data_IF_628482449848
#
_entry.id   IF_628482449848
#
_cell.length_a   1.000
_cell.length_b   1.000
_cell.length_c   1.000
_cell.angle_alpha   90.00
_cell.angle_beta   90.00
_cell.angle_gamma   90.00
#
_symmetry.space_group_name_H-M   'P 1'
#
loop_
_entity.id
_entity.type
_entity.pdbx_description
1 polymer ?
#
# COMPACT_ATOMS: atom_id res chain seq x y z
N UNK A 1 -2.28 15.67 -17.81
CA UNK A 1 -2.83 15.22 -16.49
C UNK A 1 -3.98 14.99 -16.93
N UNK A 2 -4.56 13.70 -16.36
CA UNK A 2 -5.47 13.00 -15.99
C UNK A 2 -6.40 13.81 -14.78
N UNK A 3 -7.36 14.43 -15.20
CA UNK A 3 -7.92 15.26 -13.79
C UNK A 3 -8.55 14.46 -12.77
N UNK A 4 -9.23 13.53 -13.13
CA UNK A 4 -9.91 12.03 -12.73
C UNK A 4 -9.48 11.05 -12.26
N UNK A 5 -8.28 10.86 -12.37
CA UNK A 5 -7.34 9.51 -11.63
C UNK A 5 -7.34 10.31 -10.24
N UNK A 6 -7.19 9.40 -9.21
CA UNK A 6 -6.58 9.82 -8.06
C UNK A 6 -4.96 9.33 -8.47
N UNK A 7 -4.08 10.11 -7.79
CA UNK A 7 -2.54 9.50 -7.61
C UNK A 7 -2.77 8.17 -6.99
N UNK A 8 -3.55 7.20 -6.98
CA UNK A 8 -3.24 6.19 -6.32
C UNK A 8 -3.40 4.84 -7.31
N UNK A 9 -2.74 3.85 -7.29
CA UNK A 9 -2.82 2.72 -7.94
C UNK A 9 -2.39 1.49 -6.84
N UNK A 10 -3.08 0.03 -7.27
CA UNK A 10 -2.77 -1.22 -6.72
C UNK A 10 -2.29 -1.81 -7.48
N UNK A 11 -0.75 -2.18 -7.80
CA UNK A 11 -0.11 -3.06 -8.65
C UNK A 11 0.47 -3.97 -7.77
N UNK A 12 -0.42 -5.28 -8.10
CA UNK A 12 0.16 -6.63 -7.65
C UNK A 12 1.57 -6.79 -7.91
N UNK A 13 2.76 -7.26 -6.94
CA UNK A 13 3.69 -7.41 -6.78
C UNK A 13 3.97 -9.09 -7.14
N UNK A 14 3.02 -9.39 -6.07
CA UNK A 14 3.11 -10.89 -5.83
C UNK A 14 4.30 -11.32 -5.00
N UNK A 15 5.78 -11.22 -5.28
CA UNK A 15 6.86 -11.64 -5.15
C UNK A 15 8.29 -10.37 -5.71
N UNK A 16 9.51 -10.30 -4.74
CA UNK A 16 10.10 -9.58 -5.02
C UNK A 16 11.37 -10.40 -5.55
N UNK A 17 11.41 -11.68 -6.04
CA UNK A 17 12.10 -12.72 -6.44
C UNK A 17 11.46 -13.50 -8.11
N UNK A 18 12.14 -13.27 -8.82
CA UNK A 18 12.13 -13.75 -10.39
C UNK A 18 11.71 -15.02 -9.60
N UNK A 19 12.86 -15.87 -9.36
CA UNK A 19 12.46 -17.20 -9.46
C UNK A 19 10.92 -17.88 -8.72
N UNK A 20 10.57 -17.50 -7.80
CA UNK A 20 9.45 -17.27 -6.89
C UNK A 20 8.29 -16.70 -8.11
N UNK A 21 8.17 -15.43 -8.95
CA UNK A 21 7.06 -15.34 -9.76
C UNK A 21 7.38 -16.51 -10.67
N UNK A 22 8.30 -16.54 -11.21
CA UNK A 22 8.01 -17.79 -12.60
C UNK A 22 7.63 -18.93 -12.03
N UNK A 23 7.43 -19.23 -10.51
CA UNK A 23 7.06 -20.86 -10.12
C UNK A 23 5.60 -20.10 -9.97
N UNK A 24 5.03 -19.14 -9.59
CA UNK A 24 3.65 -18.37 -9.93
C UNK A 24 3.13 -18.27 -10.92
N UNK A 25 4.31 -18.85 -11.91
CA UNK A 25 3.66 -18.49 -13.24
C UNK A 25 3.02 -17.14 -14.09
N UNK A 26 3.67 -16.08 -13.21
CA UNK A 26 3.51 -14.47 -14.06
C UNK A 26 4.53 -14.34 -14.47
N UNK A 27 3.64 -13.39 -16.04
CA UNK A 27 4.59 -13.19 -17.03
C UNK A 27 5.61 -11.80 -16.86
N UNK A 28 5.54 -11.56 -15.66
CA UNK A 28 6.43 -10.25 -15.75
C UNK A 28 7.52 -10.57 -14.80
N UNK A 29 8.88 -10.07 -14.35
CA UNK A 29 10.01 -9.76 -13.72
C UNK A 29 10.12 -8.58 -12.93
N UNK A 30 10.71 -8.39 -11.83
CA UNK A 30 11.39 -7.63 -10.96
C UNK A 30 11.33 -6.43 -11.66
N UNK A 31 12.36 -6.68 -12.73
CA UNK A 31 12.67 -5.48 -13.13
C UNK A 31 11.51 -4.52 -14.07
N UNK A 32 10.85 -4.98 -14.73
CA UNK A 32 9.40 -5.13 -15.45
C UNK A 32 8.40 -4.24 -14.69
N UNK A 33 8.71 -4.72 -13.36
CA UNK A 33 7.51 -4.32 -12.27
C UNK A 33 8.14 -2.80 -11.87
N UNK A 34 9.50 -2.53 -11.66
CA UNK A 34 10.24 -1.65 -11.28
C UNK A 34 9.92 -0.48 -12.41
N UNK A 35 10.44 -0.37 -13.77
CA UNK A 35 9.78 0.03 -14.84
C UNK A 35 8.04 0.83 -14.79
N UNK A 36 7.47 -0.38 -14.48
CA UNK A 36 5.88 0.44 -14.38
C UNK A 36 5.96 1.19 -13.46
N UNK A 37 6.20 1.38 -12.20
CA UNK A 37 6.26 1.77 -10.95
C UNK A 37 6.99 3.40 -11.16
N UNK A 38 8.29 3.32 -11.85
CA UNK A 38 9.14 4.27 -12.00
C UNK A 38 8.14 5.54 -13.24
N UNK A 39 7.76 4.52 -14.22
CA UNK A 39 6.71 5.49 -15.30
C UNK A 39 5.57 6.00 -14.66
N UNK A 40 4.47 5.56 -13.70
CA UNK A 40 3.75 6.10 -12.98
C UNK A 40 4.31 7.28 -12.10
N UNK A 41 5.63 7.28 -11.35
CA UNK A 41 6.08 8.08 -10.71
C UNK A 41 6.46 9.43 -11.31
N UNK A 42 7.06 8.95 -12.85
CA UNK A 42 7.60 10.09 -13.68
C UNK A 42 6.43 10.98 -14.52
N UNK A 43 5.12 10.41 -14.30
CA UNK A 43 4.13 10.98 -14.79
C UNK A 43 3.25 12.09 -13.95
N UNK A 44 3.15 10.90 -12.66
CA UNK A 44 2.48 11.47 -11.18
C UNK A 44 3.57 11.55 -10.12
N UNK A 45 4.11 12.07 -9.96
CA UNK A 45 5.61 12.38 -8.89
C UNK A 45 4.56 11.57 -7.25
N UNK A 46 3.75 12.26 -7.24
CA UNK A 46 3.18 12.30 -5.82
C UNK A 46 2.10 10.50 -5.86
N UNK A 47 2.59 9.93 -6.76
CA UNK A 47 1.74 8.62 -6.69
C UNK A 47 1.92 7.76 -5.67
N UNK A 48 0.96 7.30 -4.98
CA UNK A 48 0.84 6.36 -3.71
C UNK A 48 0.75 5.12 -4.36
N UNK A 49 1.63 3.78 -3.95
CA UNK A 49 1.00 2.28 -4.64
C UNK A 49 0.96 1.75 -3.75
N UNK A 50 -0.20 0.51 -3.60
CA UNK A 50 -0.31 -0.81 -2.73
C UNK A 50 -0.12 -1.44 -3.80
N UNK A 51 0.08 -3.01 -3.04
CA UNK A 51 0.43 -4.25 -3.38
C UNK A 51 -0.07 -5.11 -2.58
N UNK A 52 -0.06 -6.18 -3.46
CA UNK A 52 -0.20 -7.66 -2.63
C UNK A 52 1.18 -8.50 -2.56
N UNK A 53 1.43 -9.08 -1.74
CA UNK A 53 2.78 -9.88 -2.21
C UNK A 53 2.22 -10.94 -1.08
N UNK A 54 2.60 -12.50 -1.52
CA UNK A 54 2.59 -14.02 -0.82
C UNK A 54 3.88 -14.10 -0.28
N UNK A 55 4.07 -15.08 0.52
CA UNK A 55 5.06 -14.92 1.45
C UNK A 55 5.19 -16.90 1.67
N UNK A 56 5.91 -17.63 1.64
CA UNK A 56 6.31 -18.78 1.86
C UNK A 56 5.48 -19.72 0.43
N UNK A 57 5.70 -19.33 -0.32
CA UNK A 57 5.32 -19.76 -1.21
C UNK A 57 5.66 -21.57 -1.78
N UNK A 58 5.47 -22.62 -2.65
CA UNK A 58 6.01 -23.86 -2.50
C UNK A 58 7.29 -23.45 -3.42
N UNK A 59 8.44 -23.65 -2.33
CA UNK A 59 9.80 -23.95 -2.69
C UNK A 59 10.69 -22.50 -2.18
N UNK A 60 9.85 -21.56 -2.22
CA UNK A 60 10.83 -20.23 -1.96
C UNK A 60 11.62 -20.40 -0.39
N UNK A 61 13.01 -20.09 -0.99
CA UNK A 61 14.30 -20.00 0.02
C UNK A 61 14.18 -19.07 0.97
N UNK A 62 15.11 -18.92 1.57
CA UNK A 62 15.42 -17.71 2.54
C UNK A 62 15.94 -16.54 2.19
N UNK A 63 16.55 -17.12 0.67
CA UNK A 63 17.18 -15.84 -0.26
C UNK A 63 16.05 -15.44 -1.35
N UNK A 64 15.24 -15.88 -1.53
CA UNK A 64 14.73 -15.25 -2.77
C UNK A 64 13.50 -14.25 -1.20
N UNK A 65 13.06 -15.03 -0.15
CA UNK A 65 12.36 -13.98 0.86
C UNK A 65 12.92 -12.51 1.22
N UNK A 66 14.28 -13.04 1.37
CA UNK A 66 15.36 -11.19 1.14
C UNK A 66 14.98 -10.67 -0.04
N UNK A 67 15.17 -11.38 -0.99
CA UNK A 67 15.38 -10.17 -2.32
C UNK A 67 13.84 -9.75 -1.97
N UNK A 68 12.74 -10.44 -1.34
CA UNK A 68 11.39 -9.74 -1.94
C UNK A 68 11.10 -8.75 -0.63
N UNK A 69 11.19 -9.02 0.34
CA UNK A 69 11.86 -7.85 1.56
C UNK A 69 12.46 -6.55 1.37
N UNK A 70 13.74 -7.13 0.45
CA UNK A 70 14.55 -5.92 -0.05
C UNK A 70 13.78 -5.20 -0.91
N UNK A 71 13.24 -5.52 -2.31
CA UNK A 71 12.58 -4.91 -3.21
C UNK A 71 11.00 -4.43 -2.87
N UNK A 72 10.49 -4.74 -1.79
CA UNK A 72 9.45 -4.37 -1.32
C UNK A 72 9.68 -2.75 -0.36
N UNK A 73 10.69 -2.82 0.46
CA UNK A 73 11.22 -1.85 1.00
C UNK A 73 11.94 -0.69 -0.04
N UNK A 74 12.62 -1.05 -0.80
CA UNK A 74 12.73 -0.16 -2.24
C UNK A 74 11.90 0.91 -2.47
N UNK A 75 10.87 -0.38 -2.96
CA UNK A 75 9.49 0.45 -3.92
C UNK A 75 8.32 0.94 -3.34
N UNK A 76 9.08 1.35 -1.63
CA UNK A 76 8.15 1.82 -0.48
C UNK A 76 6.75 2.73 -0.94
N UNK A 77 6.01 1.12 -0.91
CA UNK A 77 4.32 1.04 -1.25
C UNK A 77 3.84 1.78 0.33
N UNK A 78 2.71 2.43 -0.11
CA UNK A 78 1.88 3.11 0.91
C UNK A 78 0.99 2.29 2.03
N UNK A 79 1.25 0.86 1.61
CA UNK A 79 0.44 -0.46 2.15
C UNK A 79 1.02 -1.91 0.91
N UNK A 80 0.82 -2.85 1.72
CA UNK A 80 1.53 -3.96 1.41
C UNK A 80 0.61 -4.92 1.90
N UNK A 81 -0.69 -5.97 0.92
CA UNK A 81 -1.04 -6.78 2.16
C UNK A 81 -0.43 -8.14 1.89
N UNK A 82 0.07 -8.51 2.70
CA UNK A 82 1.46 -9.68 2.96
C UNK A 82 -0.02 -10.82 3.00
N UNK A 83 0.33 -11.28 2.65
CA UNK A 83 -0.43 -13.47 2.61
C UNK A 83 0.74 -14.23 2.42
N UNK A 84 0.14 -15.32 3.67
CA UNK A 84 1.03 -16.25 3.91
C UNK A 84 0.34 -17.16 2.92
N UNK A 85 1.35 -18.28 1.73
CA UNK A 85 0.30 -19.25 1.13
C UNK A 85 -0.05 -19.82 1.81
N UNK A 86 -1.51 -19.79 1.06
CA UNK A 86 -2.83 -21.43 2.04
C UNK A 86 -2.95 -21.46 0.48
N UNK A 87 -2.47 -22.95 0.52
CA UNK A 87 -2.76 -24.47 0.23
C UNK A 87 -4.50 -24.62 -0.61
N UNK A 88 -4.66 -24.43 -1.52
CA UNK A 88 -6.19 -24.85 -2.29
C UNK A 88 -6.15 -25.71 -3.29
N UNK A 89 -6.86 -26.84 -2.49
CA UNK A 89 -7.14 -27.65 -3.67
C UNK A 89 -7.12 -27.45 -5.03
N UNK A 90 -7.20 -28.38 -5.96
CA UNK A 90 -7.16 -28.11 -7.62
C UNK A 90 -6.14 -27.28 -8.08
N UNK A 91 -5.05 -26.42 -7.24
CA UNK A 91 -4.35 -25.77 -7.70
C UNK A 91 -2.91 -26.19 -8.12
N UNK A 92 -2.33 -26.13 -9.19
CA UNK A 92 -1.20 -26.36 -9.72
C UNK A 92 -0.19 -26.31 -8.08
N UNK A 93 0.00 -25.24 -7.57
CA UNK A 93 0.91 -24.83 -6.53
C UNK A 93 0.67 -25.70 -5.35
N UNK A 94 -0.69 -25.89 -5.34
CA UNK A 94 -1.10 -27.15 -4.18
C UNK A 94 -0.42 -28.85 -4.24
N UNK A 95 0.03 -28.80 -5.50
CA UNK A 95 0.67 -30.39 -5.76
C UNK A 95 2.35 -30.29 -6.04
N UNK A 96 2.63 -28.76 -5.72
CA UNK A 96 4.24 -28.27 -5.80
C UNK A 96 5.11 -28.96 -4.61
N UNK A 97 6.27 -29.80 -4.91
CA UNK A 97 7.19 -30.17 -3.74
C UNK A 97 7.38 -28.99 -2.96
N UNK A 98 8.46 -28.81 -1.78
CA UNK A 98 8.20 -27.95 -0.80
C UNK A 98 7.20 -27.64 -0.42
N UNK A 99 6.79 -27.45 0.41
CA UNK A 99 5.61 -27.03 0.99
C UNK A 99 6.24 -26.73 2.41
N UNK A 100 6.31 -25.02 1.99
CA UNK A 100 6.80 -24.26 3.86
C UNK A 100 5.77 -24.62 4.77
N UNK A 101 6.61 -25.00 6.02
CA UNK A 101 6.21 -25.43 7.39
C UNK A 101 5.16 -24.09 7.50
N UNK A 102 3.70 -24.43 8.18
CA UNK A 102 2.87 -22.99 9.06
C UNK A 102 3.45 -22.17 9.69
N UNK A 103 4.58 -22.20 10.16
CA UNK A 103 5.50 -21.44 11.26
C UNK A 103 6.31 -20.59 10.71
N UNK A 104 6.94 -21.37 9.37
CA UNK A 104 7.88 -20.46 8.87
C UNK A 104 7.01 -19.20 8.18
N UNK A 105 6.03 -19.55 7.31
CA UNK A 105 4.81 -18.57 6.62
C UNK A 105 4.89 -17.42 7.25
N UNK A 106 4.40 -17.74 8.72
CA UNK A 106 4.56 -16.84 9.65
C UNK A 106 5.04 -15.89 10.01
N UNK A 107 6.26 -16.40 10.21
CA UNK A 107 7.42 -15.88 10.61
C UNK A 107 7.78 -14.81 9.20
N UNK A 108 7.94 -15.40 7.81
CA UNK A 108 8.26 -14.04 7.01
C UNK A 108 7.21 -13.23 6.86
N UNK A 109 5.77 -13.48 7.15
CA UNK A 109 4.42 -12.40 7.14
C UNK A 109 4.86 -11.82 7.64
N UNK A 110 5.24 -12.15 9.12
CA UNK A 110 5.43 -10.99 10.36
C UNK A 110 6.93 -10.01 10.25
N UNK A 111 7.74 -10.43 9.35
CA UNK A 111 8.83 -9.72 9.48
C UNK A 111 8.37 -8.97 7.82
N UNK A 112 8.14 -9.53 7.19
CA UNK A 112 7.83 -8.27 5.75
C UNK A 112 6.40 -7.82 6.07
N UNK A 113 5.70 -7.50 6.74
CA UNK A 113 4.86 -6.66 7.39
C UNK A 113 5.16 -5.79 8.39
N UNK A 114 6.65 -6.26 9.19
CA UNK A 114 7.29 -5.11 10.12
C UNK A 114 7.81 -4.16 9.27
N UNK A 115 8.58 -4.45 8.11
CA UNK A 115 9.08 -3.72 7.28
C UNK A 115 8.28 -2.64 6.42
N UNK A 116 7.05 -3.68 5.65
CA UNK A 116 6.35 -2.26 5.35
C UNK A 116 5.46 -1.60 6.31
N UNK A 117 4.98 -1.45 7.99
CA UNK A 117 4.49 -0.88 8.45
C UNK A 117 5.67 0.45 8.82
N UNK A 118 7.56 0.32 8.75
CA UNK A 118 8.06 1.02 9.26
C UNK A 118 7.77 2.18 8.19
N UNK A 119 8.09 1.33 6.85
CA UNK A 119 7.77 2.28 5.37
C UNK A 119 6.95 3.51 5.36
N UNK A 120 5.95 2.62 5.67
CA UNK A 120 4.09 3.57 5.69
C UNK A 120 4.02 4.68 6.78
N UNK A 121 4.70 4.34 8.05
CA UNK A 121 5.19 5.50 8.75
C UNK A 121 5.88 6.52 8.69
N UNK A 122 7.01 6.36 7.76
CA UNK A 122 7.36 7.29 7.03
C UNK A 122 6.48 8.06 5.92
N UNK A 123 5.74 7.44 5.39
CA UNK A 123 5.10 7.54 4.10
C UNK A 123 4.03 8.77 5.01
N UNK A 124 3.42 8.12 5.88
CA UNK A 124 2.73 9.31 6.79
C UNK A 124 2.97 10.49 7.19
N UNK A 125 4.61 10.67 7.71
CA UNK A 125 4.72 11.24 7.99
C UNK A 125 5.29 12.30 7.09
N UNK A 126 6.03 12.01 5.92
CA UNK A 126 6.30 13.09 4.83
C UNK A 126 4.98 13.46 4.67
N UNK A 127 3.63 13.46 4.88
CA UNK A 127 2.38 13.92 4.27
C UNK A 127 2.34 15.46 5.15
N UNK A 128 3.07 15.82 6.72
CA UNK A 128 3.10 16.78 7.27
C UNK A 128 3.24 17.97 6.57
N UNK A 129 2.18 19.21 6.60
CA UNK A 129 1.99 20.55 6.21
C UNK A 129 1.54 20.38 4.43
N UNK A 130 1.24 19.25 3.96
CA UNK A 130 0.86 18.73 2.82
C UNK A 130 -0.66 18.90 2.94
N UNK A 131 -1.18 19.22 1.56
CA UNK A 131 -2.97 19.66 1.44
C UNK A 131 -3.40 18.46 0.38
N UNK A 132 -4.15 17.93 0.30
CA UNK A 132 -4.59 16.36 0.08
C UNK A 132 -6.28 16.71 0.08
N UNK A 133 -6.77 16.53 -1.49
CA UNK A 133 -7.96 17.06 -1.97
C UNK A 133 -8.73 15.04 -0.85
N UNK A 134 -10.34 15.41 -0.27
CA UNK A 134 -10.71 14.29 0.39
C UNK A 134 -12.60 14.46 0.11
N UNK A 135 -13.00 13.06 -0.06
CA UNK A 135 -14.08 13.23 0.03
C UNK A 135 -14.49 13.30 1.26
N UNK A 136 -15.67 13.87 1.91
CA UNK A 136 -15.88 13.77 3.20
C UNK A 136 -17.97 13.23 3.40
N UNK A 137 -17.04 11.97 4.72
CA UNK A 137 -17.73 10.70 4.44
C UNK A 137 -18.04 10.42 5.74
N UNK A 138 -17.39 9.86 7.00
CA UNK A 138 -18.17 9.56 8.19
C UNK A 138 -17.48 10.80 9.18
N UNK A 139 -18.89 10.85 9.63
CA UNK A 139 -18.77 12.01 11.02
C UNK A 139 -18.82 11.25 12.41
N UNK A 140 -17.25 11.20 13.06
CA UNK A 140 -17.44 10.48 13.72
C UNK A 140 -17.02 11.39 15.53
N UNK A 141 -17.19 12.06 16.25
CA UNK A 141 -16.34 12.50 17.41
C UNK A 141 -16.15 13.81 16.84
N UNK A 142 -16.53 14.89 16.29
CA UNK A 142 -16.48 16.12 15.79
C UNK A 142 -15.20 16.24 14.40
N UNK A 143 -14.43 15.14 13.94
CA UNK A 143 -14.42 15.11 12.75
C UNK A 143 -14.96 13.87 11.63
N UNK A 144 -14.77 14.58 9.96
CA UNK A 144 -14.95 13.51 8.92
C UNK A 144 -13.63 12.75 9.01
N UNK A 145 -14.08 10.90 8.75
CA UNK A 145 -13.21 9.98 8.50
C UNK A 145 -13.52 9.76 7.31
N UNK A 146 -12.33 9.80 6.47
CA UNK A 146 -12.00 9.76 4.93
C UNK A 146 -10.64 9.20 4.59
N UNK A 147 -10.79 8.97 3.20
CA UNK A 147 -9.87 8.68 2.50
C UNK A 147 -8.90 9.75 1.65
N UNK A 148 -8.53 10.27 1.68
CA UNK A 148 -7.27 11.27 0.75
C UNK A 148 -7.07 10.68 -0.65
N UNK A 149 -6.91 11.84 -1.65
CA UNK A 149 -6.93 10.97 -3.13
C UNK A 149 -5.75 10.06 -3.39
N UNK A 150 -4.73 10.44 -2.40
CA UNK A 150 -3.77 9.33 -1.94
C UNK A 150 -3.47 8.46 -1.23
N UNK A 151 -5.18 7.97 -1.18
CA UNK A 151 -5.36 6.59 -0.25
C UNK A 151 -4.67 6.85 1.35
N UNK A 152 -4.78 7.85 1.21
CA UNK A 152 -4.20 7.90 3.48
C UNK A 152 -5.35 8.14 3.72
N UNK A 153 -5.35 7.28 4.80
CA UNK A 153 -6.71 7.65 6.24
C UNK A 153 -6.80 8.75 6.70
N UNK A 154 -7.33 9.68 6.78
CA UNK A 154 -7.28 11.17 7.13
C UNK A 154 -8.91 11.44 8.21
N UNK A 155 -8.35 12.03 9.20
CA UNK A 155 -9.33 12.65 10.08
C UNK A 155 -9.35 14.14 9.92
N UNK A 156 -10.26 14.66 9.30
CA UNK A 156 -10.24 15.92 8.78
C UNK A 156 -11.32 16.66 9.74
N UNK A 157 -10.98 17.85 10.54
CA UNK A 157 -11.60 18.90 11.53
C UNK A 157 -11.56 19.89 10.53
N UNK A 158 -12.53 20.79 11.18
CA UNK A 158 -13.50 22.20 10.54
C UNK A 158 -14.54 21.89 10.02
N UNK A 159 -14.88 21.10 9.63
CA UNK A 159 -15.94 20.89 8.10
C UNK A 159 -17.18 20.44 9.19
N UNK A 160 -18.41 21.15 8.73
CA UNK A 160 -19.36 20.88 9.42
C UNK A 160 -20.16 19.29 9.08
N UNK A 161 -20.78 18.73 9.89
CA UNK A 161 -21.24 17.24 9.85
C UNK A 161 -21.88 17.28 8.50
N UNK A 162 -22.83 17.85 8.31
CA UNK A 162 -23.70 17.89 7.23
C UNK A 162 -23.20 18.11 5.94
N UNK A 163 -21.84 18.32 5.80
CA UNK A 163 -21.11 17.78 4.71
C UNK A 163 -20.45 17.03 3.74
N UNK A 164 -20.96 16.01 4.52
CA UNK A 164 -20.81 14.54 3.71
C UNK A 164 -21.33 14.64 2.13
N UNK A 165 -20.40 14.23 1.55
CA UNK A 165 -20.23 14.05 0.16
C UNK A 165 -19.67 15.45 -0.77
N UNK A 166 -19.29 15.87 0.42
CA UNK A 166 -18.78 17.47 -0.45
C UNK A 166 -17.29 16.83 -0.71
N UNK A 167 -16.45 17.29 -1.68
CA UNK A 167 -14.92 17.41 -2.33
C UNK A 167 -14.25 18.68 -1.54
N UNK A 168 -13.52 18.47 -0.51
CA UNK A 168 -12.90 19.41 0.19
C UNK A 168 -11.52 19.33 0.17
N UNK A 169 -10.44 20.37 0.97
CA UNK A 169 -9.03 20.17 0.30
C UNK A 169 -8.83 20.21 1.85
N UNK A 170 -7.87 19.63 2.52
CA UNK A 170 -7.90 19.63 4.22
C UNK A 170 -5.66 19.73 3.96
N UNK A 171 -5.43 20.68 4.97
CA UNK A 171 -3.98 20.62 5.42
C UNK A 171 -3.88 19.77 6.32
N UNK A 172 -2.76 18.62 6.01
CA UNK A 172 -1.94 17.77 7.16
C UNK A 172 -1.90 18.56 8.52
N UNK A 173 -1.80 18.27 9.52
CA UNK A 173 -1.73 19.05 10.62
C UNK A 173 -0.79 17.65 11.78
N UNK A 174 -0.81 16.78 11.43
CA UNK A 174 -0.41 15.74 12.00
C UNK A 174 -0.45 14.40 12.18
N UNK A 175 -0.45 13.45 12.80
CA UNK A 175 -0.20 12.02 12.89
C UNK A 175 -0.88 11.79 14.11
N UNK A 176 -2.13 10.71 14.11
CA UNK A 176 -2.95 10.15 15.75
C UNK A 176 -2.93 8.60 15.32
N UNK A 177 -2.03 7.54 15.41
CA UNK A 177 -1.96 6.26 15.31
C UNK A 177 -2.13 5.99 14.09
N UNK A 178 -2.55 5.33 13.22
CA UNK A 178 -2.59 5.25 11.81
C UNK A 178 -3.34 6.01 10.96
N UNK A 179 -3.66 7.25 11.14
CA UNK A 179 -4.33 8.19 10.55
C UNK A 179 -4.09 9.56 10.70
N UNK A 180 -4.01 10.65 9.30
CA UNK A 180 -3.46 11.75 9.28
C UNK A 180 -4.42 12.72 10.39
N UNK A 181 -3.90 13.48 10.56
CA UNK A 181 -4.92 14.70 11.19
C UNK A 181 -4.85 15.82 10.26
N UNK A 182 -6.14 16.71 9.50
CA UNK A 182 -6.31 17.27 8.68
C UNK A 182 -7.20 18.20 9.41
N UNK A 183 -6.96 19.66 8.72
CA UNK A 183 -7.75 20.42 8.98
C UNK A 183 -8.08 21.31 7.49
N UNK A 184 -9.46 21.38 7.62
CA UNK A 184 -10.27 22.28 6.38
C UNK A 184 -9.72 23.83 6.11
N UNK A 185 -9.46 23.70 4.65
CA UNK A 185 -8.93 24.75 4.40
C UNK A 185 -9.73 25.27 4.16
N UNK A 186 -10.43 26.52 4.22
CA UNK A 186 -11.27 27.52 4.10
C UNK A 186 -10.83 27.69 2.20
N UNK A 187 -11.31 27.25 0.52
CA UNK A 187 -11.12 28.43 -0.18
C UNK A 187 -11.63 29.43 0.60
N UNK A 188 -10.58 30.20 -0.10
CA UNK A 188 -10.64 32.00 -0.18
C UNK A 188 -11.63 31.95 -1.62
N UNK A 189 -13.03 33.19 -0.93
CA UNK A 189 -13.56 33.07 -2.14
C UNK A 189 -13.43 33.71 -3.60
#
# INVERSE_FOLDING_TARGET
>A
RMPFVCPHFHLSLQSGCDDTLRRMNRKYDLARYQLSVELLRSHLPDTMLTTDVIVGFPGETEREFEQTLAAVTALRFLKVHVFPYSRRAGTPAAAMPDQLPQAEKARRAALLQAACDEVRAERMREQQGRLHRVLLEQWVEGRHHVYSQHYFPVAVAGAPADWIGRLVTARITGLEGDRLLGELVQDAP
#
